data_IF_834218770850
#
_entry.id   IF_834218770850
#
_cell.length_a   1.000
_cell.length_b   1.000
_cell.length_c   1.000
_cell.angle_alpha   90.00
_cell.angle_beta   90.00
_cell.angle_gamma   90.00
#
_symmetry.space_group_name_H-M   'P 1'
#
loop_
_entity.id
_entity.type
_entity.pdbx_description
1 polymer ?
#
# COMPACT_ATOMS: atom_id res chain seq x y z
N UNK A 1 1.87 12.04 -10.72
CA UNK A 1 2.05 11.30 -9.31
C UNK A 1 1.79 9.96 -10.24
N UNK A 2 2.07 8.81 -9.09
CA UNK A 2 2.78 7.51 -9.15
C UNK A 2 1.83 6.68 -8.35
N UNK A 3 0.93 5.93 -8.84
CA UNK A 3 -0.05 5.46 -7.63
C UNK A 3 0.08 3.72 -7.69
N UNK A 4 0.59 2.88 -6.72
CA UNK A 4 1.17 1.98 -6.56
C UNK A 4 0.27 1.17 -5.84
N UNK A 5 -0.43 0.16 -6.28
CA UNK A 5 -1.28 -0.82 -6.06
C UNK A 5 -1.11 -1.79 -4.64
N UNK A 6 -1.92 -2.45 -4.04
CA UNK A 6 -1.70 -2.93 -2.97
C UNK A 6 -1.46 -4.66 -3.77
N UNK A 7 -1.38 -5.67 -2.31
CA UNK A 7 -1.07 -7.25 -3.01
C UNK A 7 -2.42 -7.64 -2.88
N UNK A 8 -2.52 -8.69 -4.63
CA UNK A 8 -3.71 -9.08 -5.31
C UNK A 8 -4.01 -8.06 -6.27
N UNK A 9 -4.24 -7.01 -6.33
CA UNK A 9 -4.71 -5.59 -7.34
C UNK A 9 -4.30 -5.57 -8.25
N UNK A 10 -4.26 -4.45 -9.05
CA UNK A 10 -3.85 -3.48 -10.57
C UNK A 10 -3.69 -2.40 -9.93
N UNK A 11 -3.20 -1.43 -10.70
CA UNK A 11 -3.12 -0.21 -11.24
C UNK A 11 -5.24 0.47 -11.58
N UNK A 12 -6.54 -0.59 -11.62
CA UNK A 12 -7.13 -0.43 -12.16
C UNK A 12 -7.92 -0.13 -10.89
N UNK A 13 -7.35 -0.32 -10.30
CA UNK A 13 -7.99 0.11 -8.54
C UNK A 13 -7.80 1.93 -8.37
N UNK A 14 -7.68 2.56 -8.69
CA UNK A 14 -7.19 3.87 -8.91
C UNK A 14 -8.50 4.65 -9.66
N UNK A 15 -9.00 3.76 -10.13
CA UNK A 15 -10.06 4.74 -11.57
C UNK A 15 -10.69 5.65 -11.16
N UNK A 16 -11.06 4.98 -9.98
CA UNK A 16 -12.39 6.34 -9.05
C UNK A 16 -11.32 8.09 -8.47
N UNK A 17 -10.07 7.62 -7.80
CA UNK A 17 -9.57 8.53 -7.53
C UNK A 17 -8.80 9.59 -8.74
N UNK A 18 -8.31 8.80 -9.68
CA UNK A 18 -7.63 9.83 -11.03
C UNK A 18 -8.37 11.27 -11.25
N UNK A 19 -9.77 11.53 -11.15
CA UNK A 19 -10.34 12.50 -11.20
C UNK A 19 -10.26 13.44 -10.28
N UNK A 20 -10.00 13.42 -9.01
CA UNK A 20 -9.51 14.03 -7.82
C UNK A 20 -8.06 14.52 -7.73
N UNK A 21 -7.50 13.97 -8.82
CA UNK A 21 -5.73 14.48 -8.80
C UNK A 21 -5.36 15.61 -10.13
N UNK A 22 -6.13 16.05 -10.36
CA UNK A 22 -6.17 17.08 -11.45
C UNK A 22 -4.92 18.03 -11.02
N UNK A 23 -4.57 18.07 -10.39
CA UNK A 23 -3.09 18.85 -9.99
C UNK A 23 -1.86 18.56 -10.17
N UNK A 24 -2.27 17.03 -10.69
CA UNK A 24 -1.13 16.31 -11.40
C UNK A 24 -0.70 16.27 -12.85
N UNK A 25 0.12 16.61 -13.88
CA UNK A 25 -0.28 16.60 -14.84
C UNK A 25 0.17 15.12 -15.45
N UNK A 26 0.81 14.28 -14.38
CA UNK A 26 1.08 13.01 -15.32
C UNK A 26 0.72 12.13 -14.08
N UNK A 27 -0.50 11.32 -14.34
CA UNK A 27 -1.12 10.48 -13.20
C UNK A 27 -1.32 8.64 -13.97
N UNK A 28 0.12 7.95 -13.55
CA UNK A 28 0.66 6.60 -13.59
C UNK A 28 0.02 5.99 -12.58
N UNK A 29 -0.54 4.86 -12.81
CA UNK A 29 -0.92 3.61 -12.30
C UNK A 29 -0.53 1.83 -13.09
N UNK A 30 1.11 2.46 -12.50
CA UNK A 30 1.41 0.60 -12.96
C UNK A 30 0.78 -0.74 -12.07
N UNK A 31 1.03 -1.54 -12.77
CA UNK A 31 1.05 -2.72 -12.52
C UNK A 31 2.03 -3.59 -12.03
N UNK A 32 1.83 -3.92 -10.63
CA UNK A 32 3.21 -4.22 -10.04
C UNK A 32 3.43 -5.63 -10.83
N UNK A 33 4.58 -6.61 -11.00
CA UNK A 33 5.02 -7.39 -11.93
C UNK A 33 4.17 -8.53 -11.40
N UNK A 34 3.54 -9.41 -12.61
CA UNK A 34 2.30 -10.53 -12.35
C UNK A 34 1.45 -10.16 -11.75
N UNK A 35 0.90 -8.66 -11.85
CA UNK A 35 -0.34 -8.52 -11.69
C UNK A 35 -1.13 -7.23 -12.81
N UNK A 36 -2.60 -7.65 -13.08
CA UNK A 36 -3.24 -6.59 -14.32
C UNK A 36 -2.70 -6.43 -15.91
N UNK A 37 -2.06 -7.80 -16.14
CA UNK A 37 -1.36 -7.70 -16.94
C UNK A 37 0.55 -7.96 -17.49
N UNK A 38 0.71 -7.00 -16.36
CA UNK A 38 2.47 -7.19 -16.11
C UNK A 38 2.59 -8.35 -15.86
N UNK A 39 4.04 -8.23 -16.87
CA UNK A 39 5.19 -9.83 -16.49
C UNK A 39 5.57 -10.01 -15.36
N UNK A 40 5.57 -11.22 -14.63
CA UNK A 40 5.96 -11.06 -13.54
C UNK A 40 7.88 -11.82 -13.63
N UNK A 41 8.46 -11.19 -12.96
CA UNK A 41 10.20 -11.60 -13.34
C UNK A 41 10.35 -13.07 -13.04
N UNK A 42 11.14 -13.51 -13.65
CA UNK A 42 12.11 -14.48 -13.40
C UNK A 42 12.90 -14.95 -12.13
N UNK A 43 12.81 -15.80 -11.72
CA UNK A 43 13.40 -15.98 -10.79
C UNK A 43 12.61 -15.03 -9.15
N UNK A 44 13.70 -14.91 -8.65
CA UNK A 44 13.29 -14.32 -7.26
C UNK A 44 11.85 -13.30 -7.60
N UNK A 45 10.93 -13.49 -6.55
CA UNK A 45 10.17 -12.17 -6.51
C UNK A 45 9.78 -12.20 -5.02
N UNK A 46 10.78 -10.79 -4.86
CA UNK A 46 11.10 -10.09 -3.30
C UNK A 46 10.85 -8.91 -3.65
N UNK A 47 10.70 -7.89 -2.50
CA UNK A 47 10.49 -6.52 -2.64
C UNK A 47 11.46 -5.38 -2.93
N UNK A 48 13.16 -5.94 -3.66
CA UNK A 48 14.03 -5.19 -4.23
C UNK A 48 13.44 -6.08 -5.81
N UNK A 49 13.75 -6.37 -6.13
CA UNK A 49 12.98 -7.10 -7.38
C UNK A 49 12.04 -6.75 -8.49
N UNK A 50 10.71 -6.54 -7.44
CA UNK A 50 9.92 -6.11 -7.72
C UNK A 50 9.60 -4.40 -7.76
N UNK A 51 10.54 -3.79 -6.90
CA UNK A 51 10.78 -2.45 -6.98
C UNK A 51 11.71 -2.02 -8.12
N UNK A 52 12.66 -2.64 -8.43
CA UNK A 52 13.68 -2.46 -8.91
C UNK A 52 13.19 -2.41 -11.11
N UNK A 53 12.21 -3.75 -10.98
CA UNK A 53 11.25 -3.86 -12.44
C UNK A 53 10.35 -2.74 -12.71
N UNK A 54 9.56 -1.83 -11.07
CA UNK A 54 9.14 -0.67 -11.52
C UNK A 54 9.48 0.55 -11.71
N UNK A 55 10.95 1.03 -11.11
CA UNK A 55 11.88 1.59 -11.08
C UNK A 55 11.50 2.75 -12.45
N UNK A 56 12.02 1.53 -13.65
CA UNK A 56 11.93 2.75 -14.86
C UNK A 56 10.53 3.34 -14.93
N UNK A 57 9.39 2.99 -14.97
CA UNK A 57 8.38 3.94 -15.43
C UNK A 57 8.09 4.49 -14.14
N UNK A 58 8.64 5.30 -13.02
CA UNK A 58 8.52 6.13 -12.24
C UNK A 58 9.40 7.23 -12.68
N UNK A 59 8.54 8.34 -13.01
CA UNK A 59 9.35 9.68 -13.35
C UNK A 59 10.00 10.15 -12.49
N UNK A 60 11.44 11.11 -12.79
CA UNK A 60 12.53 11.28 -11.87
C UNK A 60 11.47 12.56 -11.14
N UNK A 61 11.56 12.53 -10.02
CA UNK A 61 11.02 13.93 -9.04
C UNK A 61 9.41 13.53 -8.99
N UNK A 62 9.00 12.29 -8.83
CA UNK A 62 7.40 12.06 -9.17
C UNK A 62 6.90 11.95 -7.32
N UNK A 63 5.90 12.30 -7.15
CA UNK A 63 4.85 11.98 -5.85
C UNK A 63 4.42 10.43 -6.19
N UNK A 64 5.47 9.76 -5.15
CA UNK A 64 4.68 8.76 -5.30
C UNK A 64 3.84 8.28 -4.06
N UNK A 65 2.58 7.64 -4.34
CA UNK A 65 1.23 7.33 -3.59
C UNK A 65 1.06 5.26 -3.33
N UNK A 66 1.57 4.60 -2.36
CA UNK A 66 1.49 3.51 -2.03
C UNK A 66 0.19 2.63 -1.28
N UNK A 67 -0.13 1.93 -1.69
CA UNK A 67 -1.17 1.66 -0.93
C UNK A 67 -0.59 0.02 -0.58
N UNK A 68 -1.09 -0.50 1.19
CA UNK A 68 -0.46 -1.55 1.32
C UNK A 68 0.92 -2.18 1.20
N UNK A 69 0.93 -3.02 0.47
CA UNK A 69 2.39 -4.10 -0.28
C UNK A 69 2.84 -2.42 -0.90
N UNK A 70 1.98 -1.91 -2.04
CA UNK A 70 2.56 -0.70 -2.92
C UNK A 70 3.30 0.20 -1.76
N UNK A 71 2.57 0.59 -0.49
CA UNK A 71 3.52 1.43 0.57
C UNK A 71 5.07 0.95 0.30
N UNK A 72 5.19 -0.39 0.81
CA UNK A 72 6.12 -0.83 1.25
C UNK A 72 7.36 -0.52 -0.05
N UNK A 73 6.66 -0.85 -1.45
CA UNK A 73 7.36 -1.23 -2.83
C UNK A 73 8.06 0.76 -2.87
N UNK A 74 6.85 1.53 -2.53
CA UNK A 74 6.97 3.21 -2.31
C UNK A 74 8.31 3.38 -1.74
N UNK A 75 8.30 3.24 -0.52
CA UNK A 75 9.63 2.99 0.49
C UNK A 75 10.45 2.68 0.19
N UNK A 76 10.66 1.29 -0.64
CA UNK A 76 12.08 0.91 -0.82
C UNK A 76 12.57 1.89 -2.23
N UNK A 77 11.88 2.32 -2.91
CA UNK A 77 11.83 2.95 -4.20
C UNK A 77 12.32 4.07 -3.33
N UNK A 78 11.88 4.95 -2.84
CA UNK A 78 12.32 6.01 -2.15
C UNK A 78 13.90 6.19 -2.02
N UNK A 79 14.17 5.06 -1.00
CA UNK A 79 15.31 4.49 -0.92
C UNK A 79 16.68 4.29 -2.14
N UNK A 80 16.19 3.36 -2.68
CA UNK A 80 17.08 2.81 -3.75
C UNK A 80 17.23 3.62 -4.79
N UNK A 81 16.02 4.68 -5.15
CA UNK A 81 16.12 5.14 -6.39
C UNK A 81 15.86 6.57 -5.84
N UNK A 82 16.07 7.50 -5.37
CA UNK A 82 15.66 8.50 -4.25
C UNK A 82 15.39 9.64 -4.99
N UNK A 83 16.12 10.10 -6.57
CA UNK A 83 16.20 10.81 -7.88
C UNK A 83 14.38 10.85 -8.44
N UNK A 84 13.96 9.18 -8.30
CA UNK A 84 12.56 9.53 -8.68
C UNK A 84 11.70 10.06 -7.86
N UNK A 85 11.90 10.18 -6.40
CA UNK A 85 11.09 10.61 -5.52
C UNK A 85 11.14 11.44 -5.16
N UNK A 86 10.30 12.48 -5.16
CA UNK A 86 10.38 13.70 -4.35
C UNK A 86 9.76 13.60 -3.13
N UNK A 87 8.40 13.15 -2.97
CA UNK A 87 7.15 12.93 -1.92
C UNK A 87 6.46 11.33 -2.07
N UNK A 88 6.09 11.33 -0.41
CA UNK A 88 5.84 10.07 -0.53
C UNK A 88 4.31 10.11 -0.19
N UNK A 89 3.44 9.59 -0.30
CA UNK A 89 1.56 9.39 0.11
C UNK A 89 1.59 7.51 0.28
N UNK A 90 1.73 7.61 1.56
CA UNK A 90 1.89 6.02 2.33
C UNK A 90 0.46 5.77 3.50
N UNK A 91 -0.12 5.08 1.86
CA UNK A 91 -1.75 4.69 2.62
C UNK A 91 -1.77 3.03 3.13
N UNK A 92 -2.28 3.06 4.26
CA UNK A 92 -2.56 1.53 5.28
C UNK A 92 -1.22 0.91 5.47
N UNK A 93 -0.08 1.95 5.74
CA UNK A 93 1.24 1.33 5.48
C UNK A 93 1.72 0.86 6.74
N UNK A 94 3.05 -0.25 6.73
CA UNK A 94 3.37 -0.35 7.81
C UNK A 94 4.93 -0.71 7.76
N UNK A 95 5.72 -0.68 8.30
CA UNK A 95 6.96 -0.83 8.09
C UNK A 95 7.59 -2.07 7.99
N UNK A 96 6.88 -3.38 8.91
CA UNK A 96 6.73 -4.47 9.17
C UNK A 96 5.23 -5.08 9.44
N UNK A 97 4.81 -5.85 8.35
CA UNK A 97 3.48 -6.59 8.18
C UNK A 97 2.83 -7.24 9.47
N UNK A 98 3.98 -8.31 9.56
CA UNK A 98 4.16 -9.25 10.70
C UNK A 98 4.50 -8.95 12.21
N UNK A 99 4.03 -9.45 13.28
CA UNK A 99 4.80 -9.05 14.66
C UNK A 99 6.09 -10.24 14.51
N UNK A 100 7.14 -9.40 15.25
CA UNK A 100 8.60 -9.65 16.05
C UNK A 100 8.80 -8.97 16.88
N UNK A 101 10.36 -9.06 17.40
CA UNK A 101 10.89 -8.70 18.31
C UNK A 101 10.86 -7.52 18.29
N UNK A 102 10.37 -6.90 19.47
CA UNK A 102 10.34 -4.88 19.53
C UNK A 102 9.34 -4.27 17.92
N UNK A 103 8.31 -4.98 18.00
CA UNK A 103 7.29 -5.09 16.85
C UNK A 103 6.11 -5.63 17.12
N UNK A 104 4.76 -5.08 18.08
CA UNK A 104 3.61 -5.59 18.61
C UNK A 104 2.54 -5.14 17.85
N UNK A 105 3.02 -4.42 16.90
CA UNK A 105 1.65 -3.62 15.93
C UNK A 105 1.50 -4.50 14.17
N UNK A 106 2.19 -5.33 14.26
CA UNK A 106 1.95 -6.50 12.65
C UNK A 106 0.43 -7.66 13.18
N UNK A 107 0.63 -7.92 12.19
CA UNK A 107 -0.57 -9.56 12.15
C UNK A 107 0.08 -10.45 13.25
N UNK A 108 -0.07 -11.05 13.97
CA UNK A 108 0.01 -12.45 14.52
C UNK A 108 0.67 -13.09 13.57
N UNK A 109 1.51 -14.11 13.49
CA UNK A 109 1.98 -15.11 12.36
C UNK A 109 1.19 -16.54 12.35
N UNK A 110 0.83 -17.05 13.27
CA UNK A 110 -0.57 -17.76 13.09
C UNK A 110 -1.71 -17.31 11.74
N UNK A 111 -2.02 -16.09 12.11
CA UNK A 111 -2.92 -15.70 11.39
C UNK A 111 -2.68 -15.47 9.90
N UNK A 112 -1.39 -14.77 10.13
CA UNK A 112 -0.64 -14.71 8.30
C UNK A 112 -0.60 -15.97 8.08
N UNK A 113 -0.27 -17.20 8.88
CA UNK A 113 0.24 -18.89 7.91
C UNK A 113 -1.17 -19.27 7.42
N UNK A 114 -2.17 -18.92 8.21
CA UNK A 114 -3.72 -19.53 8.09
C UNK A 114 -4.19 -18.94 6.84
N UNK A 115 -3.61 -17.55 6.46
CA UNK A 115 -4.16 -17.01 4.80
C UNK A 115 -3.47 -17.45 4.16
N UNK A 116 -1.65 -17.74 4.27
CA UNK A 116 -0.64 -18.15 3.46
C UNK A 116 -0.97 -19.13 2.89
N UNK A 117 -1.28 -20.32 3.61
CA UNK A 117 -1.91 -21.63 3.12
C UNK A 117 -2.62 -21.77 2.72
N UNK A 118 -4.18 -21.19 2.39
CA UNK A 118 -5.46 -21.17 1.88
C UNK A 118 -4.88 -20.73 0.93
N UNK A 119 -4.28 -19.88 0.18
CA UNK A 119 -3.88 -19.08 -1.06
C UNK A 119 -3.03 -20.59 -1.94
N UNK A 120 -2.38 -21.21 -1.55
CA UNK A 120 -2.18 -22.19 -2.33
C UNK A 120 -3.04 -23.34 -2.58
N UNK A 121 -4.30 -23.55 -1.70
CA UNK A 121 -5.07 -24.72 -2.02
C UNK A 121 -6.41 -23.73 -2.70
N UNK A 122 -6.89 -22.43 -2.99
CA UNK A 122 -7.84 -21.66 -3.45
C UNK A 122 -7.31 -20.36 -3.28
N UNK A 123 -6.82 -19.89 -4.32
CA UNK A 123 -6.57 -18.78 -4.40
C UNK A 123 -7.84 -17.41 -4.68
N UNK A 124 -8.94 -17.61 -5.31
CA UNK A 124 -9.97 -17.20 -6.01
C UNK A 124 -10.46 -17.02 -4.39
N UNK A 125 -10.87 -17.77 -3.55
CA UNK A 125 -11.22 -17.77 -2.32
C UNK A 125 -10.76 -17.13 -1.44
N UNK A 126 -9.26 -17.28 -1.22
CA UNK A 126 -8.04 -16.42 -0.55
C UNK A 126 -8.35 -14.92 -1.21
N UNK A 127 -8.13 -14.39 -2.05
CA UNK A 127 -8.34 -12.94 -2.52
C UNK A 127 -9.95 -12.57 -2.08
N UNK A 128 -10.84 -13.01 -2.13
CA UNK A 128 -12.49 -12.98 -1.98
C UNK A 128 -12.24 -12.53 -0.73
N UNK A 129 -11.75 -13.59 0.56
CA UNK A 129 -11.41 -13.73 1.90
C UNK A 129 -10.69 -11.97 2.07
N UNK A 130 -9.77 -11.83 1.67
CA UNK A 130 -9.15 -10.68 1.59
C UNK A 130 -9.40 -9.12 1.51
N UNK A 131 -9.90 -9.27 0.33
CA UNK A 131 -11.33 -8.52 -0.16
C UNK A 131 -11.97 -7.63 1.71
N UNK A 132 -12.76 -8.90 1.98
CA UNK A 132 -14.05 -8.77 2.78
C UNK A 132 -13.50 -8.40 4.23
N UNK A 133 -11.89 -8.64 4.27
CA UNK A 133 -11.17 -8.13 5.72
C UNK A 133 -10.82 -6.56 5.79
N UNK A 134 -10.46 -6.03 4.26
CA UNK A 134 -9.86 -4.68 3.92
C UNK A 134 -11.68 -4.32 4.27
N UNK A 135 -12.72 -4.19 4.34
CA UNK A 135 -13.87 -3.65 4.30
C UNK A 135 -14.40 -3.61 5.40
N UNK A 136 -13.84 -4.68 6.33
CA UNK A 136 -14.44 -5.04 7.49
C UNK A 136 -14.79 -3.89 8.68
N UNK A 137 -15.66 -3.22 9.23
CA UNK A 137 -15.92 -2.63 9.90
C UNK A 137 -16.40 -1.46 10.02
N UNK A 138 -16.33 -1.17 8.12
CA UNK A 138 -16.36 0.50 8.26
C UNK A 138 -18.47 0.32 7.20
N UNK A 139 -18.58 1.32 7.26
CA UNK A 139 -19.56 1.19 7.01
C UNK A 139 -20.58 1.24 5.71
N UNK A 140 -19.29 1.48 5.34
CA UNK A 140 -19.50 1.49 3.50
C UNK A 140 -19.35 -0.17 3.05
N UNK A 141 -19.11 -0.82 3.94
CA UNK A 141 -18.41 -2.05 3.36
C UNK A 141 -18.68 -2.96 2.58
N UNK A 142 -20.38 -2.87 2.13
CA UNK A 142 -21.25 -3.51 1.06
C UNK A 142 -20.35 -2.96 -0.39
N UNK A 143 -20.51 -1.56 -0.21
CA UNK A 143 -20.22 -0.87 -1.31
C UNK A 143 -18.54 -0.80 -2.00
N UNK A 144 -17.78 -0.70 -1.20
CA UNK A 144 -16.38 -0.99 -0.77
C UNK A 144 -15.94 -2.19 -1.69
N UNK A 145 -16.81 -3.12 -0.72
CA UNK A 145 -16.52 -4.62 -1.47
C UNK A 145 -16.79 -5.15 -2.80
N UNK A 146 -17.83 -4.90 -3.19
CA UNK A 146 -18.44 -4.94 -4.37
C UNK A 146 -17.65 -3.88 -5.65
N UNK A 147 -17.43 -3.03 -5.36
CA UNK A 147 -15.90 -2.11 -5.94
C UNK A 147 -14.64 -2.47 -6.28
N UNK A 148 -13.96 -3.46 -4.86
CA UNK A 148 -13.09 -3.98 -4.65
C UNK A 148 -12.98 -5.08 -5.62
N UNK A 149 -14.11 -6.00 -5.84
CA UNK A 149 -14.36 -7.34 -6.30
C UNK A 149 -14.50 -7.15 -7.75
N UNK A 150 -14.89 -6.24 -8.49
CA UNK A 150 -15.48 -5.66 -9.42
C UNK A 150 -14.11 -5.31 -10.24
N UNK A 151 -13.30 -4.65 -9.44
CA UNK A 151 -12.06 -4.53 -10.04
C UNK A 151 -11.14 -5.41 -10.15
N UNK A 152 -10.53 -6.33 -9.19
CA UNK A 152 -10.13 -7.28 -8.82
C UNK A 152 -9.60 -7.76 -10.13
N UNK A 153 -10.68 -8.85 -11.16
CA UNK A 153 -10.42 -9.39 -12.31
C UNK A 153 -10.83 -8.44 -13.64
N UNK A 154 -10.41 -7.63 -13.57
CA UNK A 154 -11.15 -6.46 -14.68
C UNK A 154 -9.66 -6.67 -15.27
N UNK A 155 -8.76 -6.87 -15.22
CA UNK A 155 -7.46 -6.67 -15.83
C UNK A 155 -6.96 -8.52 -16.01
N UNK A 156 -7.70 -9.32 -15.76
CA UNK A 156 -7.41 -10.99 -15.78
C UNK A 156 -6.39 -10.95 -14.54
N UNK A 157 -6.45 -12.43 -13.90
CA UNK A 157 -6.07 -12.82 -12.57
C UNK A 157 -4.74 -12.10 -12.80
N UNK A 158 -4.40 -11.95 -11.35
CA UNK A 158 -2.93 -12.01 -10.84
C UNK A 158 -2.14 -13.62 -11.03
N UNK A 159 -0.84 -13.44 -11.61
CA UNK A 159 -0.19 -14.66 -11.25
C UNK A 159 0.37 -15.42 -10.21
N UNK A 160 0.23 -16.86 -9.73
CA UNK A 160 0.11 -17.15 -8.91
C UNK A 160 1.54 -16.60 -7.61
N UNK A 161 2.78 -16.91 -8.75
CA UNK A 161 3.72 -16.56 -8.22
C UNK A 161 3.93 -15.13 -7.71
N UNK A 162 3.19 -14.41 -8.17
CA UNK A 162 2.74 -12.97 -7.61
C UNK A 162 2.67 -12.93 -6.32
N UNK A 163 1.28 -13.74 -6.68
CA UNK A 163 0.61 -13.87 -4.95
C UNK A 163 1.74 -14.61 -4.02
N UNK A 164 1.55 -15.31 -4.31
CA UNK A 164 2.87 -16.36 -3.33
C UNK A 164 4.08 -15.48 -3.35
N UNK A 165 5.21 -14.46 -4.08
CA UNK A 165 5.89 -13.52 -3.43
C UNK A 165 5.40 -12.62 -3.03
N UNK A 166 4.53 -11.97 -3.56
CA UNK A 166 4.09 -10.85 -2.77
C UNK A 166 3.49 -11.07 -0.94
N UNK A 167 3.43 -12.30 -0.50
CA UNK A 167 3.04 -12.88 0.55
C UNK A 167 4.11 -12.87 1.61
N UNK A 168 5.43 -13.44 1.25
CA UNK A 168 6.39 -13.98 0.94
C UNK A 168 7.22 -12.45 1.23
N UNK A 169 7.09 -11.46 1.08
CA UNK A 169 7.29 -10.34 1.00
C UNK A 169 6.60 -9.97 2.30
N UNK A 170 5.17 -9.44 2.67
CA UNK A 170 4.73 -9.29 3.89
C UNK A 170 4.85 -9.87 4.95
N UNK A 171 5.28 -11.31 4.70
CA UNK A 171 5.97 -12.53 5.96
C UNK A 171 7.43 -11.63 6.51
N UNK A 172 8.07 -11.19 5.62
CA UNK A 172 9.63 -11.53 6.13
C UNK A 172 10.49 -9.60 5.60
N UNK A 173 9.62 -9.01 5.03
CA UNK A 173 10.34 -7.85 4.66
C UNK A 173 10.09 -6.57 5.81
N UNK A 174 11.28 -6.28 6.36
CA UNK A 174 11.67 -5.50 7.94
C UNK A 174 12.02 -4.06 7.74
N UNK A 175 11.76 -3.02 7.62
CA UNK A 175 11.41 -1.80 7.20
C UNK A 175 12.58 -1.06 7.72
N UNK A 176 12.26 -1.65 9.17
CA UNK A 176 12.29 -0.39 10.51
C UNK A 176 14.07 0.01 10.42
N UNK A 177 14.70 -0.75 10.23
CA UNK A 177 16.48 -0.51 10.13
C UNK A 177 16.76 0.72 9.24
N UNK A 178 16.08 1.19 8.06
CA UNK A 178 16.29 1.92 7.41
C UNK A 178 15.30 3.15 7.00
N UNK A 179 14.32 3.32 7.34
CA UNK A 179 13.18 4.29 7.74
C UNK A 179 14.05 5.87 7.65
N UNK A 180 14.71 5.35 8.60
CA UNK A 180 15.86 6.96 8.82
C UNK A 180 16.40 7.44 7.61
N UNK A 181 17.04 6.46 6.41
CA UNK A 181 17.03 6.86 5.43
C UNK A 181 16.46 7.74 4.35
N UNK A 182 14.80 7.61 4.40
CA UNK A 182 14.04 8.12 3.82
C UNK A 182 13.88 9.33 3.82
N UNK A 183 14.16 10.29 3.47
CA UNK A 183 14.26 11.67 3.67
C UNK A 183 13.76 12.64 3.08
N UNK A 184 12.80 11.99 2.05
CA UNK A 184 11.68 12.53 1.04
C UNK A 184 10.10 12.79 2.17
N UNK A 185 9.68 13.95 1.96
CA UNK A 185 8.51 14.52 2.88
C UNK A 185 7.93 12.94 3.04
N UNK A 186 7.10 12.95 3.70
CA UNK A 186 6.30 11.68 3.78
C UNK A 186 5.05 11.83 4.42
N UNK A 187 3.36 11.55 3.60
CA UNK A 187 2.47 11.65 4.23
C UNK A 187 2.00 10.04 4.78
N UNK A 188 1.72 9.39 5.90
CA UNK A 188 1.53 8.25 5.87
C UNK A 188 -0.33 8.55 6.60
N UNK A 189 -1.30 7.82 5.53
CA UNK A 189 -2.57 8.28 6.10
C UNK A 189 -3.20 6.25 6.22
N UNK A 190 -3.98 6.63 7.14
CA UNK A 190 -4.32 5.34 7.52
C UNK A 190 -6.31 5.42 8.46
N UNK A 191 -7.29 4.27 8.10
CA UNK A 191 -8.42 4.01 8.62
C UNK A 191 -8.27 3.94 10.13
N UNK A 192 -8.55 4.39 10.75
CA UNK A 192 -8.78 3.97 12.32
C UNK A 192 -9.38 2.63 12.40
N UNK A 193 -10.05 2.01 11.45
CA UNK A 193 -10.83 0.50 11.12
C UNK A 193 -10.05 -0.35 10.68
N UNK A 194 -8.79 0.05 10.30
CA UNK A 194 -8.36 -1.06 9.65
C UNK A 194 -7.92 -2.32 10.41
N UNK A 195 -8.24 -3.53 10.06
CA UNK A 195 -7.84 -4.67 10.39
C UNK A 195 -7.41 -5.58 10.03
N UNK A 196 -6.33 -5.36 9.25
CA UNK A 196 -5.34 -5.41 8.12
C UNK A 196 -3.92 -5.11 8.15
N UNK A 197 -3.59 -3.57 8.95
CA UNK A 197 -2.31 -2.52 9.34
C UNK A 197 -3.19 -2.43 10.12
N UNK A 198 -3.16 -2.46 11.65
CA UNK A 198 -3.46 -1.90 12.60
C UNK A 198 -3.12 -0.25 12.44
N UNK A 199 -3.89 0.99 13.09
CA UNK A 199 -3.62 2.23 12.75
C UNK A 199 -2.30 2.67 13.55
N UNK A 200 -1.92 1.87 14.56
CA UNK A 200 -0.70 1.82 15.60
C UNK A 200 0.61 1.37 14.50
N UNK A 201 0.53 0.88 14.06
CA UNK A 201 1.54 0.24 12.40
C UNK A 201 1.54 1.37 11.98
N UNK A 202 0.91 1.93 11.11
CA UNK A 202 1.00 3.47 10.06
C UNK A 202 1.44 4.48 11.59
N UNK A 203 1.07 4.53 12.41
CA UNK A 203 1.61 5.95 13.30
C UNK A 203 2.91 5.67 13.40
N UNK A 204 3.29 4.29 14.06
CA UNK A 204 4.89 4.38 14.39
C UNK A 204 5.61 4.46 13.01
N UNK A 205 4.99 3.90 12.17
CA UNK A 205 6.17 4.28 10.45
C UNK A 205 6.34 5.83 10.56
N UNK A 206 4.91 6.41 10.64
CA UNK A 206 5.00 8.03 10.61
C UNK A 206 6.13 8.92 11.50
N UNK A 207 5.94 8.13 12.41
CA UNK A 207 7.16 8.74 13.61
C UNK A 207 8.53 8.67 13.44
N UNK A 208 8.78 7.19 12.84
CA UNK A 208 10.09 6.90 12.29
C UNK A 208 10.47 7.48 11.33
N UNK A 209 10.05 7.84 10.45
CA UNK A 209 10.21 8.75 8.88
C UNK A 209 10.72 10.34 9.54
N UNK A 210 11.86 10.81 8.95
CA UNK A 210 12.38 11.87 9.38
C UNK A 210 11.53 13.12 8.60
N UNK A 211 10.75 13.28 8.10
CA UNK A 211 9.90 13.68 7.39
C UNK A 211 8.22 13.70 6.94
N UNK A 212 7.76 13.05 7.92
CA UNK A 212 6.79 11.77 8.31
C UNK A 212 5.75 12.65 8.99
N UNK A 213 4.45 12.87 8.39
CA UNK A 213 3.27 13.18 9.36
C UNK A 213 2.00 12.00 8.92
N UNK A 214 1.67 12.20 9.72
CA UNK A 214 0.20 11.59 10.04
C UNK A 214 -0.98 11.53 9.91
N UNK A 215 -2.03 11.15 9.13
CA UNK A 215 -3.71 11.33 9.38
C UNK A 215 -4.27 10.54 9.00
N UNK A 216 -5.42 10.23 10.35
CA UNK A 216 -6.11 8.91 10.87
C UNK A 216 -7.75 9.41 10.36
N UNK A 217 -8.20 8.72 9.65
CA UNK A 217 -9.37 8.87 9.17
C UNK A 217 -10.43 7.87 10.01
N UNK A 218 -11.47 8.59 10.56
CA UNK A 218 -12.31 7.45 11.74
C UNK A 218 -12.57 5.96 11.61
N UNK A 219 -13.48 6.59 10.49
CA UNK A 219 -14.82 5.46 9.77
C UNK A 219 -13.92 4.73 8.56
N UNK A 220 -12.52 4.83 8.25
CA UNK A 220 -11.96 4.21 7.27
C UNK A 220 -11.63 2.64 8.11
N UNK A 221 -11.26 1.94 6.98
CA UNK A 221 -10.87 0.67 6.77
C UNK A 221 -9.34 0.82 5.91
N UNK A 222 -8.82 -0.64 5.67
CA UNK A 222 -7.60 -0.62 4.70
C UNK A 222 -7.74 0.20 3.31
N UNK A 223 -8.79 -0.05 2.71
CA UNK A 223 -8.72 1.02 1.44
C UNK A 223 -9.88 2.25 1.23
N UNK A 224 -9.40 3.23 1.86
CA UNK A 224 -9.64 4.67 2.89
C UNK A 224 -10.06 5.26 1.26
N UNK A 225 -9.31 5.75 0.35
CA UNK A 225 -9.81 6.03 -0.78
C UNK A 225 -10.86 5.45 -1.67
N UNK A 226 -11.26 4.40 -1.46
CA UNK A 226 -12.03 3.77 -1.78
C UNK A 226 -13.32 4.04 -0.97
N UNK A 227 -13.42 3.68 0.18
CA UNK A 227 -14.33 3.65 1.37
C UNK A 227 -15.15 5.18 1.89
N UNK A 228 -14.17 6.06 1.68
CA UNK A 228 -13.98 7.28 2.49
C UNK A 228 -13.17 8.18 1.39
N UNK A 229 -13.90 8.45 0.73
CA UNK A 229 -13.23 8.84 -1.11
C UNK A 229 -12.76 10.57 -0.34
N UNK A 230 -14.03 11.42 -0.17
CA UNK A 230 -14.31 12.69 0.32
C UNK A 230 -13.13 13.18 1.44
N UNK A 231 -12.90 12.36 2.06
CA UNK A 231 -12.10 12.81 3.46
C UNK A 231 -10.54 12.13 2.97
N UNK A 232 -10.14 11.32 2.33
CA UNK A 232 -9.11 10.68 1.47
C UNK A 232 -8.50 12.17 0.66
N UNK A 233 -9.16 12.72 -0.59
CA UNK A 233 -8.86 13.77 -0.85
C UNK A 233 -8.61 15.01 -0.12
N UNK A 234 -9.59 15.46 1.04
CA UNK A 234 -9.11 16.18 1.87
C UNK A 234 -7.93 16.27 2.67
N UNK A 235 -7.71 15.26 2.93
CA UNK A 235 -6.23 14.73 3.83
C UNK A 235 -4.93 14.68 2.79
N UNK A 236 -5.39 14.32 1.74
CA UNK A 236 -4.42 14.41 0.62
C UNK A 236 -3.90 16.20 -0.01
N UNK A 237 -5.14 16.99 0.10
CA UNK A 237 -4.74 18.48 0.10
C UNK A 237 -4.33 19.40 1.54
N UNK A 238 -4.18 18.03 2.83
CA UNK A 238 -4.19 19.40 3.46
C UNK A 238 -2.70 19.84 4.17
N UNK A 239 -2.52 20.95 3.86
CA UNK A 239 -0.92 21.78 4.19
C UNK A 239 -0.21 20.63 5.09
N UNK A 240 1.29 20.65 4.93
CA UNK A 240 1.75 20.09 5.93
C UNK A 240 1.54 21.19 7.12
N UNK A 241 1.08 20.68 8.67
CA UNK A 241 1.56 21.46 9.55
C UNK A 241 2.78 22.38 9.72
N UNK A 242 2.62 23.35 9.93
CA UNK A 242 3.81 24.46 9.95
C UNK A 242 4.09 23.85 11.25
N UNK A 243 4.69 23.57 11.84
CA UNK A 243 5.72 23.47 12.89
C UNK A 243 5.51 24.83 13.30
N UNK A 244 4.48 25.00 14.89
CA UNK A 244 4.56 26.06 15.62
C UNK A 244 6.04 26.45 16.07
N UNK A 245 6.53 27.72 15.59
CA UNK A 245 7.95 28.20 16.15
C UNK A 245 7.70 27.95 17.56
N UNK A 246 8.85 27.20 18.20
CA UNK A 246 9.43 26.99 19.32
C UNK A 246 9.61 28.12 20.21
#
# INVERSE_FOLDING_TARGET
>A
VVLIHGWGMHGGIWSELLPALEGYETRLTPDLPGHGGAPCPDGRYGLDEITAALAPEVPAGATVLGWSLGAMVAMNLARRHARRVSRLILVSATPRFTNSDGWDCGIADGVFDLFARTLVSDYRQTLNRFLSLQVRGSATSRSTLRLLRSVLFARGEPQQAALAGGLEILRHADLRAWLGEIRQPAHVIAGLRDRLVPPAASRALAAALPAGRFTELPEAGHAPFVSHRTEFISALSAPAATEAPA
#
